data_IF_392664949102
#
_entry.id   IF_392664949102
#
_cell.length_a   1.000
_cell.length_b   1.000
_cell.length_c   1.000
_cell.angle_alpha   90.00
_cell.angle_beta   90.00
_cell.angle_gamma   90.00
#
_symmetry.space_group_name_H-M   'P 1'
#
loop_
_entity.id
_entity.type
_entity.pdbx_description
1 polymer ?
#
# COMPACT_ATOMS: atom_id res chain seq x y z
N UNK A 1 10.97 17.67 -3.05
CA UNK A 1 12.27 16.81 -2.32
C UNK A 1 11.47 16.19 -1.07
N UNK A 2 11.64 14.53 -0.37
CA UNK A 2 10.61 14.56 0.48
C UNK A 2 12.06 14.17 1.15
N UNK A 3 12.32 14.61 2.65
CA UNK A 3 12.92 14.42 3.56
C UNK A 3 12.45 13.28 4.16
N UNK A 4 13.41 12.21 4.53
CA UNK A 4 13.07 11.29 5.23
C UNK A 4 13.19 11.37 6.81
N UNK A 5 11.93 11.90 7.32
CA UNK A 5 11.98 12.11 8.67
C UNK A 5 11.77 11.13 9.49
N UNK A 6 12.06 10.52 10.78
CA UNK A 6 11.72 9.19 11.63
C UNK A 6 9.98 9.21 11.87
N UNK A 7 9.48 8.00 11.56
CA UNK A 7 8.08 7.70 11.64
C UNK A 7 7.83 8.28 13.25
N UNK A 8 6.76 9.63 12.86
CA UNK A 8 6.27 9.95 14.52
C UNK A 8 5.20 9.34 14.12
N UNK A 9 4.58 8.59 15.32
CA UNK A 9 3.23 8.40 15.46
C UNK A 9 2.19 9.98 15.96
N UNK A 10 1.18 9.76 15.24
CA UNK A 10 0.10 11.17 15.52
C UNK A 10 -0.45 11.04 16.86
N UNK A 11 -0.10 12.35 17.79
CA UNK A 11 -0.79 11.69 19.26
C UNK A 11 -2.38 12.03 19.24
N UNK A 12 -3.30 10.88 19.73
CA UNK A 12 -4.59 11.11 20.17
C UNK A 12 -4.79 12.13 20.64
N UNK A 13 -5.01 13.37 19.54
CA UNK A 13 -5.89 14.19 20.27
C UNK A 13 -6.87 14.45 19.30
N UNK A 14 -8.24 14.98 19.67
CA UNK A 14 -8.95 14.98 18.71
C UNK A 14 -9.68 16.58 18.35
N UNK A 15 -9.91 17.50 17.65
CA UNK A 15 -10.06 18.19 17.09
C UNK A 15 -11.18 18.86 17.09
N UNK A 16 -12.25 19.98 16.85
CA UNK A 16 -13.25 20.28 16.51
C UNK A 16 -13.29 19.76 15.00
N UNK A 17 -14.46 19.75 14.30
CA UNK A 17 -14.47 19.69 12.69
C UNK A 17 -15.56 20.96 12.73
N UNK A 18 -15.72 21.22 11.30
CA UNK A 18 -16.56 22.35 11.12
C UNK A 18 -17.76 22.14 11.37
N UNK A 19 -18.82 21.40 11.87
CA UNK A 19 -19.99 20.63 12.56
C UNK A 19 -19.95 20.80 14.02
N UNK A 20 -18.63 21.75 14.68
CA UNK A 20 -18.43 21.39 15.70
C UNK A 20 -18.26 19.99 16.83
N UNK A 21 -17.95 18.89 16.19
CA UNK A 21 -17.93 17.65 16.52
C UNK A 21 -16.49 17.64 16.84
N UNK A 22 -16.44 16.74 17.90
CA UNK A 22 -14.94 16.13 17.70
C UNK A 22 -14.37 14.78 17.61
N UNK A 23 -13.43 15.16 16.69
CA UNK A 23 -12.73 14.15 15.93
C UNK A 23 -11.47 14.06 15.36
N UNK A 24 -10.56 13.02 15.09
CA UNK A 24 -9.45 13.05 14.41
C UNK A 24 -9.06 11.83 13.48
N UNK A 25 -7.23 12.13 13.43
CA UNK A 25 -6.98 11.05 12.20
C UNK A 25 -6.84 9.43 13.25
N UNK A 26 -6.68 9.21 14.32
CA UNK A 26 -6.55 8.20 15.53
C UNK A 26 -7.79 7.54 15.44
N UNK A 27 -9.15 7.99 14.90
CA UNK A 27 -10.37 7.25 14.63
C UNK A 27 -10.61 6.13 13.17
N UNK A 28 -9.46 6.90 12.54
CA UNK A 28 -9.63 6.01 11.35
C UNK A 28 -8.44 5.17 10.99
N UNK A 29 -7.94 4.43 12.47
CA UNK A 29 -6.95 3.42 12.32
C UNK A 29 -7.68 2.07 11.53
N UNK A 30 -6.50 1.82 10.82
CA UNK A 30 -6.71 0.37 9.98
C UNK A 30 -7.12 1.21 8.54
N UNK A 31 -7.07 2.45 8.47
CA UNK A 31 -7.01 3.23 6.88
C UNK A 31 -6.20 4.33 6.60
N UNK A 32 -5.52 4.63 5.87
CA UNK A 32 -4.80 5.94 5.30
C UNK A 32 -5.19 7.11 5.75
N UNK A 33 -4.79 7.93 6.26
CA UNK A 33 -5.72 9.14 6.84
C UNK A 33 -4.38 10.39 6.20
N UNK A 34 -5.24 11.49 5.33
CA UNK A 34 -4.47 12.23 4.61
C UNK A 34 -4.57 13.65 5.22
N UNK A 35 -3.88 14.32 5.66
CA UNK A 35 -3.68 15.87 6.63
C UNK A 35 -3.40 17.04 5.44
N UNK A 36 -4.52 17.63 5.41
CA UNK A 36 -3.94 18.70 4.17
C UNK A 36 -4.26 20.11 4.98
N UNK A 37 -3.66 20.77 5.16
CA UNK A 37 -3.23 22.07 5.86
C UNK A 37 -3.11 23.15 4.96
N UNK A 38 -4.28 24.43 5.29
CA UNK A 38 -4.61 25.42 4.93
C UNK A 38 -4.08 26.74 5.69
N UNK A 39 -3.23 27.53 5.34
CA UNK A 39 -3.28 29.09 5.92
C UNK A 39 -4.22 30.05 5.63
N UNK A 40 -4.92 29.61 4.77
CA UNK A 40 -5.80 30.76 4.38
C UNK A 40 -6.97 30.13 2.74
N UNK A 41 -7.98 30.48 3.23
CA UNK A 41 -9.45 30.16 2.83
C UNK A 41 -9.64 30.98 1.47
N UNK A 42 -9.38 30.02 0.11
CA UNK A 42 -9.49 31.45 -1.31
C UNK A 42 -10.64 32.00 -1.16
N UNK A 43 -10.72 32.97 -1.86
CA UNK A 43 -12.16 34.12 -2.22
C UNK A 43 -12.90 33.48 -2.80
N UNK A 44 -14.08 34.26 -3.14
CA UNK A 44 -15.28 33.54 -3.71
C UNK A 44 -14.76 33.24 -5.12
N UNK A 45 -14.14 33.62 -5.97
CA UNK A 45 -13.83 33.34 -7.61
C UNK A 45 -12.89 31.88 -7.65
N UNK A 46 -12.11 31.51 -6.67
CA UNK A 46 -11.58 30.77 -6.21
C UNK A 46 -11.64 29.08 -6.61
N UNK A 47 -13.22 29.07 -6.74
CA UNK A 47 -13.87 27.79 -6.25
C UNK A 47 -14.04 26.71 -7.90
N UNK A 48 -13.59 27.86 -8.92
CA UNK A 48 -13.38 26.96 -10.30
C UNK A 48 -12.26 25.82 -10.40
N UNK A 49 -11.20 26.47 -9.47
CA UNK A 49 -9.67 25.85 -9.18
C UNK A 49 -9.72 24.46 -8.09
N UNK A 50 -11.01 24.08 -7.84
CA UNK A 50 -11.06 23.02 -6.55
C UNK A 50 -12.12 21.50 -7.15
N UNK A 51 -11.87 21.67 -8.15
CA UNK A 51 -12.64 20.27 -8.64
C UNK A 51 -12.15 19.46 -8.34
N UNK A 52 -10.45 19.28 -8.29
CA UNK A 52 -9.33 18.22 -7.75
C UNK A 52 -9.87 17.77 -6.20
N UNK A 53 -10.08 18.35 -5.54
CA UNK A 53 -10.37 18.11 -4.35
C UNK A 53 -11.61 16.79 -4.04
N UNK A 54 -12.35 17.51 -4.79
CA UNK A 54 -13.90 16.62 -4.40
C UNK A 54 -13.42 14.99 -5.14
N UNK A 55 -12.85 15.10 -6.71
CA UNK A 55 -12.37 14.15 -7.15
C UNK A 55 -11.40 12.83 -6.50
N UNK A 56 -10.48 14.16 -6.27
CA UNK A 56 -9.87 13.10 -5.26
C UNK A 56 -9.97 12.32 -3.77
N UNK A 57 -11.41 12.77 -3.74
CA UNK A 57 -11.94 12.62 -2.55
C UNK A 57 -12.22 11.11 -2.70
N UNK A 58 -13.35 10.69 -3.83
CA UNK A 58 -13.44 9.73 -4.04
C UNK A 58 -12.41 8.59 -4.28
N UNK A 59 -11.29 9.21 -5.30
CA UNK A 59 -9.96 8.25 -5.34
C UNK A 59 -9.71 7.93 -4.10
N UNK A 60 -9.37 8.46 -3.45
CA UNK A 60 -9.13 8.23 -1.49
C UNK A 60 -9.68 7.45 -1.24
N UNK A 61 -11.37 7.51 -0.78
CA UNK A 61 -11.89 6.46 -0.62
C UNK A 61 -12.08 5.09 -0.84
N UNK A 62 -11.68 4.92 -2.29
CA UNK A 62 -11.61 3.96 -2.89
C UNK A 62 -10.04 2.73 -2.64
N UNK A 63 -9.54 3.68 -2.02
CA UNK A 63 -7.81 3.40 -1.58
C UNK A 63 -7.93 3.42 -0.33
N UNK A 64 -8.94 3.11 0.69
CA UNK A 64 -9.17 2.57 1.92
C UNK A 64 -8.41 4.02 2.43
N UNK A 65 -8.61 5.08 2.04
CA UNK A 65 -7.68 6.55 2.40
C UNK A 65 -8.80 7.73 2.94
N UNK A 66 -9.02 8.10 4.28
CA UNK A 66 -9.50 9.52 4.57
C UNK A 66 -8.87 10.35 4.68
N UNK A 67 -9.01 11.91 4.70
CA UNK A 67 -8.85 12.99 4.49
C UNK A 67 -9.54 13.71 5.39
N UNK A 68 -8.33 14.70 5.86
CA UNK A 68 -8.66 16.14 7.15
C UNK A 68 -8.17 17.63 6.38
N UNK A 69 -9.29 18.09 5.85
CA UNK A 69 -8.41 19.37 5.64
C UNK A 69 -8.64 20.56 6.95
N UNK A 70 -6.96 20.83 7.36
CA UNK A 70 -6.72 21.75 8.58
C UNK A 70 -6.65 23.13 8.62
N UNK A 71 -7.05 23.96 9.27
CA UNK A 71 -6.62 25.41 9.36
C UNK A 71 -6.38 25.66 10.69
N UNK A 72 -5.58 27.31 11.10
CA UNK A 72 -5.82 27.77 12.20
C UNK A 72 -7.11 28.28 12.33
N UNK A 73 -8.18 28.63 11.52
CA UNK A 73 -9.30 29.40 11.62
C UNK A 73 -10.28 28.78 12.57
N UNK A 74 -11.77 29.17 13.13
CA UNK A 74 -12.54 28.88 14.19
C UNK A 74 -13.49 27.51 13.25
N UNK A 75 -14.24 27.27 14.09
CA UNK A 75 -15.46 26.19 13.33
C UNK A 75 -16.32 26.80 12.83
N UNK A 76 -16.82 28.13 12.70
CA UNK A 76 -17.78 28.67 11.72
C UNK A 76 -17.15 29.28 10.39
N UNK A 77 -15.56 29.62 10.87
CA UNK A 77 -15.16 29.73 9.54
C UNK A 77 -14.87 28.63 8.21
N UNK A 78 -14.74 27.49 8.88
CA UNK A 78 -14.71 26.00 8.33
C UNK A 78 -15.81 25.85 7.98
N UNK A 79 -16.43 26.26 8.62
CA UNK A 79 -17.73 25.54 7.68
C UNK A 79 -18.83 26.79 6.74
N UNK A 80 -18.22 27.56 6.69
CA UNK A 80 -18.38 28.76 5.85
C UNK A 80 -17.64 28.57 4.62
N UNK A 81 -16.31 27.66 4.56
CA UNK A 81 -15.82 27.65 3.71
C UNK A 81 -15.70 25.78 3.39
N UNK A 82 -16.57 25.11 3.86
CA UNK A 82 -16.84 23.73 3.61
C UNK A 82 -18.23 23.77 2.95
N UNK A 83 -19.58 24.46 2.97
CA UNK A 83 -20.34 24.82 2.57
C UNK A 83 -20.42 25.78 1.40
N UNK A 84 -19.48 26.56 1.43
CA UNK A 84 -19.44 26.75 0.04
C UNK A 84 -18.64 25.90 -0.82
N UNK A 85 -17.69 24.77 -1.05
CA UNK A 85 -16.98 24.42 -1.77
C UNK A 85 -17.65 23.36 -1.88
N UNK A 86 -18.71 22.86 -1.30
CA UNK A 86 -18.89 21.20 -0.95
C UNK A 86 -18.06 20.39 -0.53
N UNK A 87 -17.87 20.89 0.52
CA UNK A 87 -16.66 19.54 0.82
C UNK A 87 -16.82 18.48 1.81
N UNK A 88 -16.52 17.09 1.14
CA UNK A 88 -17.41 16.06 1.34
C UNK A 88 -16.86 15.39 2.26
N UNK A 89 -15.69 15.89 3.31
CA UNK A 89 -14.62 15.36 4.64
C UNK A 89 -14.65 16.78 5.37
N UNK A 90 -14.19 16.41 6.62
CA UNK A 90 -14.06 16.86 7.45
C UNK A 90 -12.66 17.70 7.54
N UNK A 91 -13.20 19.33 8.01
CA UNK A 91 -12.28 20.19 8.63
C UNK A 91 -11.95 20.62 10.08
N UNK A 92 -11.04 20.41 9.96
CA UNK A 92 -10.83 20.18 11.83
C UNK A 92 -9.65 21.85 12.36
N UNK A 93 -10.15 22.26 13.04
CA UNK A 93 -10.13 23.54 13.34
C UNK A 93 -8.61 23.55 14.67
N UNK A 94 -7.30 23.61 14.00
CA UNK A 94 -5.98 23.46 14.75
C UNK A 94 -5.62 24.77 15.13
N UNK A 95 -6.00 25.59 16.11
CA UNK A 95 -5.84 27.42 16.29
C UNK A 95 -4.27 27.54 16.98
N UNK A 96 -3.92 26.13 17.63
CA UNK A 96 -2.92 26.69 18.62
C UNK A 96 -1.34 25.54 17.47
N UNK A 97 -2.49 25.10 16.37
CA UNK A 97 -1.16 24.51 14.95
C UNK A 97 -0.20 23.13 15.59
N UNK A 98 -1.12 22.67 16.61
CA UNK A 98 -0.36 21.10 17.09
C UNK A 98 -0.51 20.68 16.53
N UNK A 99 -1.36 19.91 15.25
CA UNK A 99 -1.00 18.96 14.28
C UNK A 99 0.04 19.33 13.46
N UNK A 100 0.20 20.61 12.69
CA UNK A 100 1.39 21.14 11.83
C UNK A 100 2.89 21.10 12.61
N UNK A 101 2.90 21.48 14.14
CA UNK A 101 3.74 21.33 14.67
C UNK A 101 4.31 19.92 14.59
N UNK A 102 3.52 18.73 14.89
CA UNK A 102 3.76 17.15 14.95
C UNK A 102 4.27 16.77 13.52
N UNK A 103 3.46 17.29 12.63
CA UNK A 103 3.98 16.93 11.37
C UNK A 103 5.34 17.80 10.52
N UNK A 104 5.27 18.66 10.86
CA UNK A 104 6.29 19.63 10.31
C UNK A 104 7.71 20.10 11.07
N UNK A 105 7.56 19.69 12.34
CA UNK A 105 8.38 20.31 13.40
C UNK A 105 7.91 21.19 13.95
N UNK A 106 8.03 21.64 15.16
CA UNK A 106 7.91 23.37 15.68
C UNK A 106 8.97 24.13 15.97
N UNK A 107 10.04 24.01 15.16
CA UNK A 107 11.42 24.96 14.64
C UNK A 107 10.91 25.57 13.43
N UNK A 108 9.66 24.93 13.01
CA UNK A 108 9.64 25.61 11.17
C UNK A 108 8.70 26.61 11.98
N UNK A 109 8.76 27.71 11.09
CA UNK A 109 7.78 28.67 10.98
C UNK A 109 6.89 28.04 10.03
N UNK A 110 5.89 27.01 9.88
CA UNK A 110 4.90 27.03 8.72
C UNK A 110 4.15 28.08 8.71
N UNK A 111 4.80 28.68 7.29
CA UNK A 111 3.60 29.56 6.81
C UNK A 111 3.57 29.23 5.34
N UNK A 112 2.24 28.33 4.93
CA UNK A 112 1.65 27.44 3.62
C UNK A 112 0.75 27.16 3.89
N UNK A 113 0.56 26.07 2.46
CA UNK A 113 -0.02 25.09 3.04
C UNK A 113 0.87 23.70 2.63
N UNK A 114 0.50 22.34 3.00
CA UNK A 114 0.83 21.42 3.43
C UNK A 114 0.35 20.35 3.67
N UNK A 115 1.34 18.86 3.44
CA UNK A 115 -0.09 17.75 3.12
C UNK A 115 0.97 16.50 3.95
N UNK A 116 0.49 15.66 4.71
CA UNK A 116 1.03 14.43 5.12
C UNK A 116 0.00 13.59 4.90
N UNK A 117 0.66 11.92 4.71
CA UNK A 117 -0.24 11.17 4.62
C UNK A 117 0.33 9.88 6.17
N UNK A 118 -0.47 9.57 6.74
CA UNK A 118 -0.43 8.66 7.57
C UNK A 118 -1.15 7.29 7.62
N UNK A 119 -0.11 6.45 8.06
CA UNK A 119 -0.53 4.58 7.43
C UNK A 119 -1.86 4.48 8.65
N UNK A 120 -1.99 3.05 8.05
CA UNK A 120 -3.26 2.63 9.02
C UNK A 120 -2.91 2.42 10.56
N UNK A 121 -1.33 2.13 11.01
CA UNK A 121 -0.61 2.08 12.62
C UNK A 121 -0.76 3.52 13.18
N UNK A 122 -1.19 4.63 12.17
CA UNK A 122 -1.16 5.92 12.12
C UNK A 122 0.36 6.22 12.70
N UNK A 123 1.50 6.47 11.77
CA UNK A 123 2.87 7.00 11.70
C UNK A 123 2.57 7.83 10.73
N UNK A 124 2.87 9.33 10.60
CA UNK A 124 3.28 10.20 9.62
C UNK A 124 4.40 8.99 8.75
N UNK A 125 4.08 8.96 7.28
CA UNK A 125 5.27 8.54 6.71
C UNK A 125 5.11 9.24 5.47
N UNK A 126 4.80 10.71 4.98
CA UNK A 126 5.26 11.00 4.34
C UNK A 126 4.64 12.56 4.40
N UNK A 127 5.46 13.58 3.93
CA UNK A 127 4.87 14.97 3.87
C UNK A 127 5.18 15.83 3.58
N UNK A 128 4.41 16.69 2.51
CA UNK A 128 5.26 17.69 1.77
C UNK A 128 4.55 19.45 2.47
N UNK A 129 5.58 20.29 1.43
CA UNK A 129 5.10 21.77 2.57
C UNK A 129 5.12 22.48 0.99
N UNK A 130 4.56 23.21 0.80
CA UNK A 130 4.32 24.27 -0.11
C UNK A 130 2.82 24.73 -1.16
N UNK A 131 2.93 25.45 -2.03
CA UNK A 131 1.56 25.74 -2.92
C UNK A 131 1.24 24.46 -3.85
N UNK A 132 2.09 23.37 -4.08
CA UNK A 132 1.67 22.50 -5.13
C UNK A 132 0.44 21.62 -4.67
N UNK A 133 -0.56 21.48 -3.94
CA UNK A 133 -0.83 21.18 -3.36
C UNK A 133 -1.92 20.25 -4.16
N UNK A 134 -2.58 20.13 -5.12
CA UNK A 134 -2.95 19.42 -5.99
C UNK A 134 -2.16 18.33 -7.01
N UNK A 135 -0.53 18.91 -7.42
CA UNK A 135 0.09 17.58 -7.33
C UNK A 135 0.50 16.58 -6.47
N UNK A 136 1.16 17.34 -5.38
CA UNK A 136 1.33 16.80 -4.31
C UNK A 136 0.28 15.58 -3.68
N UNK A 137 -1.23 16.12 -4.08
CA UNK A 137 -2.45 15.17 -3.97
C UNK A 137 -2.22 13.94 -4.60
N UNK A 138 -2.39 14.48 -6.60
CA UNK A 138 -1.67 13.21 -7.42
C UNK A 138 -0.67 12.98 -7.08
N UNK A 139 0.15 13.09 -6.71
CA UNK A 139 1.79 12.27 -6.58
C UNK A 139 1.14 10.80 -5.39
N UNK A 140 0.40 11.76 -4.16
CA UNK A 140 -0.49 10.50 -3.05
C UNK A 140 -1.18 9.94 -3.03
N UNK A 141 -2.27 10.24 -4.34
CA UNK A 141 -2.92 9.27 -5.10
C UNK A 141 -2.57 8.35 -5.48
N UNK A 142 -1.72 8.70 -6.66
CA UNK A 142 -0.33 7.71 -7.14
C UNK A 142 0.38 6.68 -6.39
N UNK A 143 0.57 7.30 -5.25
CA UNK A 143 1.50 6.87 -3.95
C UNK A 143 0.36 5.45 -3.43
N UNK A 144 -1.09 5.93 -2.80
CA UNK A 144 -1.69 5.01 -2.68
C UNK A 144 -2.15 4.27 -4.00
N UNK A 145 -2.00 3.90 -5.26
CA UNK A 145 -2.33 3.37 -6.15
C UNK A 145 -1.26 2.97 -7.05
N UNK A 146 0.36 3.30 -6.59
CA UNK A 146 1.14 2.73 -7.70
C UNK A 146 2.36 1.76 -6.82
N UNK A 147 2.78 1.28 -6.75
CA UNK A 147 4.16 0.44 -6.16
C UNK A 147 4.08 1.35 -4.60
N UNK A 148 2.85 1.01 -3.87
CA UNK A 148 2.54 1.29 -2.44
C UNK A 148 3.50 0.71 -1.47
N UNK A 149 3.78 -0.79 -1.78
CA UNK A 149 4.67 -1.62 -1.02
C UNK A 149 6.12 -1.38 -1.20
N UNK A 150 6.45 -0.71 -1.89
CA UNK A 150 7.89 -0.61 -2.41
C UNK A 150 8.39 0.33 -1.15
N UNK A 151 9.43 -0.06 -0.23
CA UNK A 151 9.97 0.55 1.02
C UNK A 151 9.27 0.37 2.04
N UNK A 152 8.06 -0.60 1.88
CA UNK A 152 7.29 -1.47 2.86
C UNK A 152 8.01 -2.42 3.18
N UNK A 153 7.63 -3.14 4.65
CA UNK A 153 8.19 -4.22 5.07
C UNK A 153 7.13 -5.55 4.57
N UNK A 154 7.32 -7.00 4.65
CA UNK A 154 6.51 -7.84 4.57
C UNK A 154 5.50 -7.84 5.91
N UNK A 155 4.16 -7.96 5.39
CA UNK A 155 3.48 -8.27 6.08
C UNK A 155 3.07 -9.78 7.11
N UNK A 156 3.34 -9.48 8.82
CA UNK A 156 3.47 -10.23 9.47
C UNK A 156 2.03 -10.98 9.70
N UNK A 157 1.97 -11.78 8.89
CA UNK A 157 1.34 -13.28 8.68
C UNK A 157 1.60 -14.29 8.25
N UNK A 158 0.59 -15.48 8.73
CA UNK A 158 0.65 -16.57 8.73
C UNK A 158 0.48 -17.29 7.13
N UNK A 159 1.59 -18.45 6.78
CA UNK A 159 1.49 -18.63 5.39
C UNK A 159 2.00 -20.22 5.65
N UNK A 160 1.48 -20.86 4.60
CA UNK A 160 1.95 -22.63 4.55
C UNK A 160 2.21 -23.06 3.86
N UNK A 161 3.08 -24.13 4.34
CA UNK A 161 3.78 -25.07 3.33
C UNK A 161 3.67 -26.39 3.68
N UNK A 162 3.59 -27.35 2.95
CA UNK A 162 4.13 -28.73 3.10
C UNK A 162 5.60 -29.21 2.79
N UNK A 163 5.66 -29.48 4.19
CA UNK A 163 7.07 -30.13 4.24
C UNK A 163 7.22 -31.50 4.90
N UNK A 164 7.66 -32.38 3.87
CA UNK A 164 7.67 -33.81 4.15
C UNK A 164 6.38 -34.51 4.41
N UNK A 165 5.43 -33.78 4.05
CA UNK A 165 4.02 -34.39 3.82
C UNK A 165 2.91 -33.59 5.14
N UNK A 166 3.94 -33.06 5.95
CA UNK A 166 3.15 -32.19 7.14
C UNK A 166 3.36 -30.78 6.67
N UNK A 167 1.70 -30.06 6.88
CA UNK A 167 1.28 -28.97 7.33
C UNK A 167 1.55 -27.89 7.65
N UNK A 168 3.11 -27.15 7.63
CA UNK A 168 3.34 -26.34 8.28
C UNK A 168 3.28 -24.74 8.35
N UNK A 169 3.05 -23.83 9.29
CA UNK A 169 3.13 -23.02 9.79
C UNK A 169 3.80 -22.04 9.86
N UNK A 170 4.31 -20.78 9.19
CA UNK A 170 5.25 -19.87 8.85
C UNK A 170 4.83 -18.69 9.14
N UNK A 171 5.19 -17.37 9.99
CA UNK A 171 4.97 -15.95 9.98
C UNK A 171 6.07 -15.44 8.53
N UNK A 172 5.15 -15.09 7.58
CA UNK A 172 5.62 -14.40 6.15
C UNK A 172 7.06 -13.63 6.38
N UNK A 173 6.76 -12.75 7.31
CA UNK A 173 8.07 -11.66 7.99
C UNK A 173 9.79 -12.74 7.78
N UNK A 174 9.19 -13.84 8.49
CA UNK A 174 10.18 -14.57 8.84
C UNK A 174 10.94 -15.49 8.01
N UNK A 175 10.48 -15.67 6.75
CA UNK A 175 10.45 -16.06 5.45
C UNK A 175 11.43 -15.29 4.61
N UNK A 176 11.71 -14.27 4.98
CA UNK A 176 12.32 -12.83 4.07
C UNK A 176 13.14 -12.26 4.82
N UNK A 177 13.63 -12.34 6.27
CA UNK A 177 14.48 -12.20 7.17
C UNK A 177 15.54 -12.22 6.86
N UNK A 178 16.75 -11.21 6.81
CA UNK A 178 18.43 -11.32 6.35
C UNK A 178 19.12 -12.17 5.09
N UNK A 179 17.68 -12.39 4.10
CA UNK A 179 18.34 -12.77 2.87
C UNK A 179 17.28 -11.69 1.62
N UNK A 180 18.18 -12.17 0.13
CA UNK A 180 17.36 -11.79 -0.95
C UNK A 180 16.60 -12.72 -1.10
N UNK A 181 15.54 -12.10 -1.52
CA UNK A 181 14.36 -13.24 -2.05
C UNK A 181 13.21 -12.62 -3.07
N UNK A 182 13.17 -13.85 -4.31
CA UNK A 182 11.96 -13.26 -4.90
C UNK A 182 10.62 -13.78 -4.87
N UNK A 183 9.70 -13.20 -4.70
CA UNK A 183 8.63 -13.88 -4.36
C UNK A 183 7.53 -13.52 -5.88
N UNK A 184 7.07 -14.23 -6.77
CA UNK A 184 5.79 -14.11 -7.58
C UNK A 184 4.31 -14.50 -7.20
N UNK A 185 3.45 -14.37 -6.96
CA UNK A 185 2.21 -14.55 -7.12
C UNK A 185 1.35 -14.28 -8.26
N UNK A 186 0.89 -15.69 -7.61
CA UNK A 186 -0.37 -16.34 -8.79
C UNK A 186 -1.52 -16.27 -8.58
N UNK A 187 -2.80 -15.65 -9.64
CA UNK A 187 -4.20 -16.12 -9.20
C UNK A 187 -4.83 -17.52 -8.79
N UNK A 188 -4.25 -18.30 -9.41
CA UNK A 188 -4.27 -20.13 -8.81
C UNK A 188 -3.27 -21.04 -9.36
N UNK A 189 -3.16 -22.43 -8.91
CA UNK A 189 -2.31 -23.25 -9.23
C UNK A 189 -3.36 -23.76 -10.11
N UNK A 190 -2.76 -24.75 -11.16
CA UNK A 190 -3.52 -25.36 -12.32
C UNK A 190 -4.25 -24.46 -13.15
N UNK A 191 -4.12 -23.19 -13.10
CA UNK A 191 -4.50 -21.89 -14.16
C UNK A 191 -3.80 -21.80 -15.49
N UNK A 192 -4.50 -21.33 -16.66
CA UNK A 192 -3.30 -21.44 -18.04
C UNK A 192 -2.48 -20.81 -17.95
N UNK A 193 -2.23 -19.74 -17.87
CA UNK A 193 -1.02 -18.57 -17.78
C UNK A 193 0.04 -19.45 -16.59
N UNK A 194 -0.34 -19.49 -15.73
CA UNK A 194 0.70 -19.77 -14.27
C UNK A 194 1.23 -21.06 -14.48
N UNK A 195 0.42 -22.19 -15.36
CA UNK A 195 1.00 -23.27 -15.46
C UNK A 195 1.63 -23.58 -16.85
N UNK A 196 1.16 -23.00 -17.83
CA UNK A 196 2.31 -22.90 -19.39
C UNK A 196 3.53 -22.16 -19.08
N UNK A 197 3.47 -20.37 -18.50
CA UNK A 197 4.40 -19.89 -18.16
C UNK A 197 4.73 -19.26 -17.39
N UNK A 198 4.34 -19.07 -16.50
CA UNK A 198 4.71 -17.85 -15.33
C UNK A 198 5.43 -19.00 -14.17
N UNK A 199 4.93 -19.85 -13.45
CA UNK A 199 5.82 -20.95 -12.91
C UNK A 199 7.06 -21.45 -13.93
N UNK A 200 6.63 -22.38 -14.79
CA UNK A 200 7.91 -22.84 -15.74
C UNK A 200 8.95 -21.99 -15.96
N UNK A 201 8.40 -20.44 -15.73
CA UNK A 201 9.80 -19.39 -16.20
C UNK A 201 10.97 -19.32 -14.88
N UNK A 202 10.04 -19.03 -14.07
CA UNK A 202 11.13 -18.97 -12.62
C UNK A 202 11.94 -20.99 -12.21
N UNK A 203 11.20 -21.79 -12.84
CA UNK A 203 12.06 -22.80 -12.64
C UNK A 203 13.35 -23.05 -13.57
N UNK A 204 13.18 -22.38 -14.98
CA UNK A 204 13.71 -22.57 -15.98
C UNK A 204 15.13 -21.56 -15.56
N UNK A 205 14.68 -20.20 -15.04
CA UNK A 205 15.98 -19.43 -14.64
C UNK A 205 16.44 -19.41 -13.27
N UNK A 206 15.81 -20.27 -12.55
CA UNK A 206 16.03 -20.39 -10.52
C UNK A 206 17.62 -20.40 -10.63
N UNK A 207 18.52 -20.96 -11.36
CA UNK A 207 19.99 -21.18 -11.36
C UNK A 207 20.31 -19.66 -11.71
N UNK A 208 20.33 -18.74 -12.53
CA UNK A 208 20.65 -17.65 -13.29
C UNK A 208 20.33 -17.06 -12.15
N UNK A 209 19.24 -16.60 -11.41
CA UNK A 209 18.44 -15.87 -10.74
C UNK A 209 19.15 -15.88 -8.82
N UNK A 210 19.64 -17.06 -8.90
CA UNK A 210 19.93 -17.57 -7.43
C UNK A 210 21.99 -16.92 -8.06
N UNK A 211 22.44 -16.89 -8.74
CA UNK A 211 23.76 -16.31 -9.08
C UNK A 211 23.74 -14.94 -8.91
N UNK A 212 22.58 -14.22 -9.23
CA UNK A 212 22.45 -12.68 -8.64
C UNK A 212 22.55 -12.39 -7.08
N UNK A 213 22.94 -13.78 -6.37
CA UNK A 213 22.51 -13.45 -5.23
C UNK A 213 21.38 -13.80 -4.38
N UNK A 214 19.83 -13.81 -5.55
CA UNK A 214 19.21 -14.16 -4.57
C UNK A 214 18.60 -15.52 -3.57
N UNK A 215 18.61 -15.54 -2.65
CA UNK A 215 18.78 -16.63 -1.57
C UNK A 215 17.09 -17.80 -1.98
N UNK A 216 16.75 -17.30 -2.48
CA UNK A 216 15.42 -18.00 -2.26
C UNK A 216 14.12 -17.39 -3.33
N UNK A 217 13.41 -18.31 -4.04
CA UNK A 217 12.53 -17.78 -4.81
C UNK A 217 10.86 -18.60 -4.82
N UNK A 218 9.58 -17.72 -4.00
CA UNK A 218 8.75 -18.29 -3.85
C UNK A 218 7.45 -18.15 -4.82
N UNK A 219 6.93 -18.97 -4.83
CA UNK A 219 5.57 -18.66 -5.95
C UNK A 219 4.37 -18.59 -4.74
N UNK A 220 3.68 -18.46 -4.66
CA UNK A 220 2.32 -17.55 -4.04
C UNK A 220 1.35 -17.98 -4.37
N UNK A 221 0.35 -18.50 -4.07
CA UNK A 221 -0.88 -18.36 -4.24
C UNK A 221 -1.77 -18.46 -3.08
N UNK A 222 -3.41 -18.35 -3.32
CA UNK A 222 -4.18 -18.99 -2.22
C UNK A 222 -4.92 -20.03 -2.19
N UNK A 223 -4.64 -21.19 -2.98
CA UNK A 223 -4.60 -22.43 -2.90
C UNK A 223 -4.04 -22.57 -1.71
N UNK A 224 -4.62 -23.95 -1.18
CA UNK A 224 -3.79 -24.75 0.11
C UNK A 224 -2.88 -25.70 0.02
N UNK A 225 -1.83 -25.62 0.86
CA UNK A 225 -0.87 -26.16 0.49
C UNK A 225 -0.39 -27.24 0.02
N UNK A 226 -1.60 -28.22 0.05
CA UNK A 226 -1.46 -29.50 -0.56
C UNK A 226 -1.85 -29.37 -2.22
N UNK A 227 -2.56 -28.50 -2.48
CA UNK A 227 -3.10 -28.66 -3.77
C UNK A 227 -1.64 -27.64 -4.36
N UNK A 228 -0.95 -26.52 -3.36
CA UNK A 228 0.49 -26.37 -3.87
C UNK A 228 1.56 -26.94 -4.10
N UNK A 229 1.64 -28.30 -3.31
CA UNK A 229 2.65 -29.14 -2.79
C UNK A 229 2.70 -30.50 -4.23
N UNK A 230 0.99 -30.50 -5.05
CA UNK A 230 0.60 -31.15 -6.00
C UNK A 230 1.01 -30.33 -7.12
N UNK A 231 1.17 -29.14 -7.13
CA UNK A 231 1.06 -28.35 -8.41
C UNK A 231 2.68 -28.35 -8.61
N UNK A 232 3.34 -27.85 -7.89
CA UNK A 232 4.90 -27.66 -7.62
C UNK A 232 5.21 -29.12 -7.87
N UNK A 233 5.24 -30.59 -7.42
CA UNK A 233 5.72 -31.84 -8.37
C UNK A 233 5.77 -31.43 -9.85
N UNK A 234 4.63 -31.52 -10.78
CA UNK A 234 4.23 -30.83 -11.62
C UNK A 234 4.94 -30.12 -12.44
N UNK A 235 5.95 -29.48 -11.82
CA UNK A 235 6.20 -28.41 -12.23
C UNK A 235 7.66 -28.32 -11.83
N UNK A 236 8.36 -29.73 -11.98
CA UNK A 236 9.65 -29.63 -11.00
C UNK A 236 10.26 -28.62 -10.96
N UNK A 237 9.65 -27.98 -9.32
CA UNK A 237 10.02 -26.98 -8.61
C UNK A 237 11.33 -27.53 -7.35
N UNK A 238 11.45 -28.50 -7.34
CA UNK A 238 12.44 -29.23 -6.08
C UNK A 238 13.71 -28.32 -6.48
N UNK A 239 14.39 -27.60 -5.41
CA UNK A 239 15.43 -27.15 -5.57
C UNK A 239 15.75 -25.80 -5.94
N UNK A 240 14.74 -25.32 -6.66
CA UNK A 240 14.34 -24.12 -7.35
C UNK A 240 13.75 -23.42 -6.78
N UNK A 241 12.37 -23.47 -6.59
CA UNK A 241 10.90 -22.70 -5.71
C UNK A 241 10.14 -23.07 -4.68
N UNK A 242 10.02 -22.36 -3.88
CA UNK A 242 9.53 -22.77 -3.31
C UNK A 242 7.60 -22.44 -3.08
N UNK A 243 6.87 -23.28 -2.89
CA UNK A 243 5.34 -23.19 -2.98
C UNK A 243 5.12 -22.95 -1.64
N UNK A 244 4.64 -21.56 -1.99
CA UNK A 244 3.84 -20.95 -0.32
C UNK A 244 2.12 -20.61 -0.31
N UNK A 245 1.57 -21.37 0.28
CA UNK A 245 0.14 -21.36 0.77
C UNK A 245 -0.28 -19.71 1.28
N UNK A 246 -1.02 -18.89 0.48
CA UNK A 246 -1.47 -17.96 1.50
C UNK A 246 -3.68 -18.82 1.52
N UNK A 247 -3.74 -19.39 2.03
CA UNK A 247 -4.63 -20.47 1.65
C UNK A 247 -5.70 -19.65 2.31
N UNK A 248 -5.86 -18.65 3.51
CA UNK A 248 -6.93 -17.63 3.73
C UNK A 248 -6.56 -16.36 3.26
N UNK A 249 -5.93 -15.91 2.55
CA UNK A 249 -5.47 -15.09 1.50
C UNK A 249 -5.29 -13.64 2.13
N UNK A 250 -4.79 -14.15 3.85
CA UNK A 250 -4.06 -13.11 4.63
C UNK A 250 -3.03 -12.18 3.97
N UNK A 251 -2.26 -12.62 3.54
CA UNK A 251 -0.94 -12.07 2.91
C UNK A 251 -0.84 -11.02 1.85
N UNK A 252 -1.97 -11.90 0.69
CA UNK A 252 -2.56 -11.25 -0.40
C UNK A 252 -3.59 -9.81 0.16
N UNK A 253 -4.38 -9.55 0.81
CA UNK A 253 -5.11 -8.83 1.38
C UNK A 253 -4.20 -7.94 2.24
N UNK A 254 -3.37 -8.23 3.19
CA UNK A 254 -2.58 -7.14 3.38
C UNK A 254 -1.70 -6.67 2.97
N UNK A 255 -1.07 -6.87 1.59
CA UNK A 255 -0.31 -6.50 0.68
C UNK A 255 -1.68 -5.81 0.00
N UNK A 256 -3.01 -5.65 -0.12
CA UNK A 256 -3.16 -5.01 -0.82
C UNK A 256 -3.96 -5.42 -2.22
N UNK A 257 -3.62 -6.57 -2.97
CA UNK A 257 -3.04 -7.46 -3.98
C UNK A 257 -4.29 -8.09 -3.85
N UNK A 258 -5.06 -8.39 -2.91
CA UNK A 258 -6.59 -9.54 -3.40
C UNK A 258 -7.15 -8.88 -4.91
N UNK A 259 -7.86 -10.09 -5.24
CA UNK A 259 -8.51 -9.49 -6.19
C UNK A 259 -9.79 -10.52 -6.46
N UNK A 260 -10.90 -10.25 -6.96
CA UNK A 260 -12.43 -10.96 -6.66
C UNK A 260 -12.80 -11.86 -8.12
N UNK A 261 -12.38 -12.87 -8.10
CA UNK A 261 -12.98 -13.32 -9.36
C UNK A 261 -14.09 -14.38 -9.33
N UNK A 262 -14.85 -14.09 -8.23
CA UNK A 262 -16.03 -14.86 -8.30
C UNK A 262 -17.22 -14.64 -9.59
N UNK A 263 -17.23 -13.85 -10.30
CA UNK A 263 -17.91 -13.87 -11.43
C UNK A 263 -17.40 -15.38 -12.60
N UNK A 264 -16.08 -15.43 -12.58
CA UNK A 264 -14.98 -16.47 -13.17
C UNK A 264 -15.52 -17.95 -11.86
N UNK A 265 -15.96 -17.69 -11.38
CA UNK A 265 -16.14 -19.37 -10.36
C UNK A 265 -14.63 -19.22 -9.80
N UNK A 266 -13.67 -18.59 -9.32
CA UNK A 266 -12.29 -18.95 -8.75
C UNK A 266 -12.39 -18.22 -7.31
N UNK A 267 -13.21 -17.21 -6.87
CA UNK A 267 -13.76 -16.87 -5.73
C UNK A 267 -12.15 -15.79 -5.04
N UNK A 268 -12.21 -15.46 -4.14
CA UNK A 268 -11.20 -14.28 -4.11
C UNK A 268 -9.60 -15.13 -4.30
N UNK A 269 -8.85 -14.11 -4.83
CA UNK A 269 -7.59 -14.54 -5.52
C UNK A 269 -6.84 -14.06 -5.06
N UNK A 270 -5.37 -13.93 -5.06
CA UNK A 270 -4.27 -13.23 -5.61
C UNK A 270 -4.38 -12.30 -6.71
N UNK A 271 -3.82 -10.66 -6.98
CA UNK A 271 -3.36 -10.47 -7.91
C UNK A 271 -2.47 -11.58 -8.77
N UNK A 272 -2.02 -11.30 -9.98
CA UNK A 272 -0.60 -11.63 -10.99
C UNK A 272 0.26 -10.73 -10.54
N UNK A 273 1.46 -10.93 -9.81
CA UNK A 273 2.39 -9.86 -9.43
C UNK A 273 4.18 -10.72 -9.39
N UNK A 274 5.07 -9.95 -9.43
CA UNK A 274 6.42 -10.33 -9.03
C UNK A 274 7.15 -9.55 -8.40
N UNK A 275 8.14 -9.56 -7.01
CA UNK A 275 8.36 -8.98 -6.02
C UNK A 275 10.04 -9.00 -5.37
N UNK A 276 10.94 -8.49 -5.49
CA UNK A 276 12.37 -8.58 -5.17
C UNK A 276 12.41 -8.05 -4.04
N UNK A 277 12.83 -8.23 -2.72
CA UNK A 277 12.37 -8.28 -1.52
C UNK A 277 14.05 -8.60 -0.88
N UNK A 278 14.52 -7.44 0.07
CA UNK A 278 15.93 -7.30 0.72
C UNK A 278 15.70 -7.27 2.35
N UNK A 279 16.23 -8.67 2.68
CA UNK A 279 15.59 -8.25 4.43
C UNK A 279 14.56 -8.22 5.10
N UNK A 280 13.97 -8.44 4.35
CA UNK A 280 11.86 -8.61 4.20
C UNK A 280 11.60 -6.82 4.01
N UNK A 281 12.19 -6.28 3.56
CA UNK A 281 11.48 -4.99 2.37
C UNK A 281 11.68 -5.03 1.10
N UNK A 282 10.61 -4.60 1.01
CA UNK A 282 10.39 -4.69 -0.73
C UNK A 282 11.08 -3.82 -1.79
N UNK A 283 11.70 -3.96 -2.24
CA UNK A 283 13.28 -3.21 -2.95
C UNK A 283 12.21 -3.32 -4.35
N UNK A 284 11.57 -4.17 -4.97
CA UNK A 284 11.01 -4.00 -6.53
C UNK A 284 9.77 -4.66 -6.29
N UNK A 285 8.82 -3.84 -6.84
CA UNK A 285 7.39 -4.65 -7.16
C UNK A 285 6.93 -4.61 -8.71
N UNK A 286 6.19 -5.25 -9.44
CA UNK A 286 5.70 -5.28 -10.56
C UNK A 286 4.46 -6.14 -10.60
N UNK A 287 3.24 -5.27 -10.71
CA UNK A 287 1.88 -5.79 -10.62
C UNK A 287 1.37 -6.11 -12.26
N UNK A 288 0.71 -7.23 -12.65
CA UNK A 288 0.23 -6.90 -13.43
C UNK A 288 -1.18 -6.21 -14.04
N UNK A 289 -1.53 -5.95 -15.02
CA UNK A 289 -2.89 -5.83 -15.49
C UNK A 289 -3.92 -6.66 -15.75
N UNK A 290 -4.93 -7.04 -15.06
CA UNK A 290 -5.82 -8.42 -15.32
C UNK A 290 -4.76 -9.65 -15.43
N UNK A 291 -5.08 -10.17 -16.36
CA UNK A 291 -4.60 -11.76 -16.72
C UNK A 291 -3.26 -11.79 -17.21
N UNK A 292 -2.88 -10.68 -17.84
CA UNK A 292 -1.65 -10.70 -18.42
C UNK A 292 -0.21 -11.53 -17.77
N UNK A 293 0.71 -11.17 -18.25
CA UNK A 293 1.93 -11.87 -17.58
C UNK A 293 2.98 -10.86 -18.51
N UNK A 294 3.34 -9.87 -18.38
CA UNK A 294 4.46 -8.97 -18.99
C UNK A 294 5.41 -8.67 -18.15
N UNK A 295 5.27 -8.07 -17.01
CA UNK A 295 5.97 -7.21 -16.27
C UNK A 295 6.45 -7.71 -15.14
N UNK A 296 6.14 -9.19 -14.06
CA UNK A 296 6.08 -10.12 -13.04
C UNK A 296 6.67 -11.71 -13.90
N UNK A 297 7.12 -11.62 -15.19
CA UNK A 297 7.69 -12.79 -15.38
C UNK A 297 8.98 -13.15 -15.00
N UNK A 298 9.80 -14.33 -14.90
CA UNK A 298 11.27 -14.83 -14.68
C UNK A 298 12.20 -13.83 -15.50
N UNK A 299 11.93 -13.22 -16.70
CA UNK A 299 13.01 -12.94 -17.65
C UNK A 299 13.48 -11.60 -17.22
N UNK A 300 11.97 -10.61 -17.19
CA UNK A 300 11.85 -9.17 -16.45
C UNK A 300 12.44 -9.42 -15.09
N UNK A 301 12.20 -9.85 -14.06
CA UNK A 301 12.63 -10.28 -12.80
C UNK A 301 14.04 -10.54 -12.72
N UNK A 302 14.71 -11.18 -13.74
CA UNK A 302 15.95 -11.67 -13.87
C UNK A 302 16.60 -10.13 -14.24
N UNK A 303 16.45 -9.19 -15.16
CA UNK A 303 17.03 -8.36 -15.35
C UNK A 303 16.91 -7.20 -14.27
N UNK A 304 16.24 -7.08 -13.55
CA UNK A 304 16.00 -6.39 -12.97
C UNK A 304 16.92 -6.64 -10.91
N UNK A 305 17.61 -7.64 -11.25
CA UNK A 305 18.45 -8.17 -10.30
C UNK A 305 19.66 -8.09 -10.42
#
# INVERSE_FOLDING_TARGET
>A
MFASQRFKLVPERLFRNQLGIMTGPQEYRGQHVILWWMDSFPGPDAAKNWGWLRDSYLELAARNAAIFAISSETTVVNRAFADRLHIPFDVLSDPDRFLAGVAFGASRKFSGAGLCLIDPEGRIVKCSVGTQNSNDMSRLIAYLGGRRLIGDRIPTVNVHQLVDGDQLTFRADQLFFGKKVVLFAVPGAFTPTCTAEHLPGYVGQSEAIRKKGVEEIFCLSVNDPFVMEAWGKTQAVEGKVSMVSDGSGRFSRAMGLESDLRTAGLGLRSKRYAMIVDDGEIVHLNVEDGLGLETSDASTMLDLL
#
